data_IF_267536131431
#
_entry.id   IF_267536131431
#
_cell.length_a   1.000
_cell.length_b   1.000
_cell.length_c   1.000
_cell.angle_alpha   90.00
_cell.angle_beta   90.00
_cell.angle_gamma   90.00
#
_symmetry.space_group_name_H-M   'P 1'
#
loop_
_entity.id
_entity.type
_entity.pdbx_description
1 polymer ?
#
# COMPACT_ATOMS: atom_id res chain seq x y z
N UNK A 1 10.80 -30.20 -51.41
CA UNK A 1 11.56 -29.41 -50.06
C UNK A 1 10.42 -29.00 -49.83
N UNK A 2 10.00 -29.07 -48.29
CA UNK A 2 9.90 -28.26 -47.21
C UNK A 2 10.57 -28.40 -45.92
N UNK A 3 10.74 -26.80 -46.03
CA UNK A 3 11.54 -26.25 -44.76
C UNK A 3 10.87 -25.90 -43.91
N UNK A 4 10.57 -26.73 -42.87
CA UNK A 4 10.15 -26.16 -41.75
C UNK A 4 10.71 -24.82 -41.13
N UNK A 5 9.66 -24.10 -40.80
CA UNK A 5 10.36 -22.79 -40.23
C UNK A 5 10.51 -22.89 -38.69
N UNK A 6 11.49 -23.21 -37.80
CA UNK A 6 12.13 -23.45 -36.92
C UNK A 6 10.94 -22.54 -35.62
N UNK A 7 9.96 -22.60 -35.15
CA UNK A 7 9.77 -21.48 -34.19
C UNK A 7 10.56 -21.76 -33.01
N UNK A 8 11.36 -20.61 -32.55
CA UNK A 8 12.39 -20.60 -31.36
C UNK A 8 10.93 -20.36 -30.20
N UNK A 9 11.70 -20.47 -29.37
CA UNK A 9 10.85 -20.91 -27.64
C UNK A 9 10.26 -18.94 -27.37
N UNK A 10 8.92 -18.80 -27.35
CA UNK A 10 8.10 -17.90 -27.16
C UNK A 10 8.89 -16.79 -25.78
N UNK A 11 9.42 -16.11 -25.96
CA UNK A 11 10.18 -15.26 -24.59
C UNK A 11 9.11 -14.79 -23.91
N UNK A 12 7.95 -14.45 -24.36
CA UNK A 12 6.37 -13.80 -23.80
C UNK A 12 6.33 -14.60 -22.41
N UNK A 13 6.63 -16.22 -22.40
CA UNK A 13 6.41 -17.33 -20.94
C UNK A 13 7.05 -16.66 -20.54
N UNK A 14 8.54 -16.38 -20.44
CA UNK A 14 9.56 -16.06 -19.16
C UNK A 14 9.01 -14.57 -18.93
N UNK A 15 8.33 -13.74 -19.83
CA UNK A 15 8.22 -12.82 -19.23
C UNK A 15 6.71 -12.53 -18.18
N UNK A 16 6.06 -13.25 -18.85
CA UNK A 16 4.98 -13.59 -17.78
C UNK A 16 5.23 -14.05 -16.53
N UNK A 17 6.00 -15.27 -16.45
CA UNK A 17 6.68 -15.68 -15.26
C UNK A 17 7.64 -14.59 -14.29
N UNK A 18 8.34 -13.78 -15.42
CA UNK A 18 9.01 -12.61 -14.57
C UNK A 18 7.65 -11.45 -13.90
N UNK A 19 6.90 -11.04 -14.50
CA UNK A 19 5.92 -10.62 -14.26
C UNK A 19 4.66 -10.53 -12.86
N UNK A 20 4.34 -12.61 -12.76
CA UNK A 20 3.82 -13.11 -11.83
C UNK A 20 4.99 -13.22 -10.82
N UNK A 21 6.44 -13.26 -10.80
CA UNK A 21 6.94 -13.09 -9.50
C UNK A 21 7.05 -11.99 -8.77
N UNK A 22 6.64 -10.65 -9.80
CA UNK A 22 7.77 -9.32 -9.04
C UNK A 22 5.79 -8.83 -8.45
N UNK A 23 4.95 -9.41 -9.08
CA UNK A 23 3.72 -9.19 -8.34
C UNK A 23 3.25 -9.77 -7.17
N UNK A 24 3.71 -11.11 -6.96
CA UNK A 24 3.41 -11.69 -5.39
C UNK A 24 4.93 -10.91 -4.91
N UNK A 25 5.83 -10.83 -4.91
CA UNK A 25 6.93 -9.78 -3.99
C UNK A 25 6.24 -8.52 -3.51
N UNK A 26 5.57 -7.78 -4.89
CA UNK A 26 5.18 -6.71 -4.45
C UNK A 26 3.70 -6.73 -2.69
N UNK A 27 2.59 -8.01 -3.29
CA UNK A 27 1.46 -8.14 -2.35
C UNK A 27 2.36 -8.10 -1.32
N UNK A 28 3.45 -9.33 -1.35
CA UNK A 28 4.33 -9.47 0.36
C UNK A 28 4.40 -8.05 1.01
N UNK A 29 5.07 -7.60 0.14
CA UNK A 29 5.61 -5.81 0.60
C UNK A 29 5.04 -5.18 1.06
N UNK A 30 3.79 -5.09 0.27
CA UNK A 30 2.58 -4.31 0.79
C UNK A 30 1.80 -4.89 2.06
N UNK A 31 1.57 -6.16 1.82
CA UNK A 31 1.21 -6.67 3.48
C UNK A 31 1.98 -6.69 4.64
N UNK A 32 3.16 -6.55 4.52
CA UNK A 32 4.19 -6.40 5.00
C UNK A 32 4.13 -5.21 5.54
N UNK A 33 4.08 -3.87 4.89
CA UNK A 33 3.61 -2.42 5.24
C UNK A 33 2.70 -2.13 5.94
N UNK A 34 1.71 -3.16 5.74
CA UNK A 34 0.12 -2.68 6.27
C UNK A 34 0.50 -3.06 7.98
N UNK A 35 1.87 -3.26 8.38
CA UNK A 35 1.84 -3.79 9.76
C UNK A 35 2.49 -2.39 10.55
N UNK A 36 2.85 -1.82 9.42
CA UNK A 36 4.00 0.12 10.36
C UNK A 36 3.14 0.48 9.97
N UNK A 37 2.09 0.70 10.93
CA UNK A 37 0.93 2.23 11.18
C UNK A 37 1.79 3.44 10.90
N UNK A 38 2.88 3.71 11.82
CA UNK A 38 3.54 4.98 11.88
C UNK A 38 3.74 5.47 10.83
N UNK A 39 4.41 4.68 9.64
CA UNK A 39 4.68 4.52 8.47
C UNK A 39 3.44 5.01 7.54
N UNK A 40 1.92 4.72 7.81
CA UNK A 40 1.20 4.88 7.05
C UNK A 40 0.38 5.72 7.15
N UNK A 41 0.59 6.69 8.28
CA UNK A 41 0.07 8.44 8.52
C UNK A 41 -0.05 9.06 7.17
N UNK A 42 -0.96 9.41 6.39
CA UNK A 42 -1.00 10.28 5.35
C UNK A 42 -0.86 11.86 5.84
N UNK A 43 0.37 12.85 5.00
CA UNK A 43 0.33 14.12 5.18
C UNK A 43 -1.24 14.77 4.96
N UNK A 44 -1.22 15.81 5.32
CA UNK A 44 -2.49 16.55 4.95
C UNK A 44 -3.10 16.75 3.57
N UNK A 45 -1.98 16.74 3.01
CA UNK A 45 -2.47 17.31 0.86
C UNK A 45 -3.03 16.02 0.53
N UNK A 46 -3.14 14.58 1.47
CA UNK A 46 -2.93 13.39 0.35
C UNK A 46 -4.16 12.74 1.22
N UNK A 47 -4.70 13.50 2.37
CA UNK A 47 -5.38 12.73 3.52
C UNK A 47 -6.77 12.44 2.92
N UNK A 48 -7.36 13.70 1.90
CA UNK A 48 -8.90 13.27 1.20
C UNK A 48 -8.46 12.21 0.15
N UNK A 49 -7.75 12.02 -0.84
CA UNK A 49 -7.37 11.19 -1.59
C UNK A 49 -7.47 9.75 -0.88
N UNK A 50 -6.43 9.62 0.56
CA UNK A 50 -6.56 8.67 1.51
C UNK A 50 -7.79 7.64 1.77
N UNK A 51 -8.57 8.65 2.32
CA UNK A 51 -10.10 8.21 2.40
C UNK A 51 -10.55 7.83 1.47
N UNK A 52 -10.66 8.51 0.31
CA UNK A 52 -11.49 8.11 -1.03
C UNK A 52 -11.12 7.02 -1.45
N UNK A 53 -9.65 6.15 -1.66
CA UNK A 53 -9.06 4.89 -1.39
C UNK A 53 -10.35 3.72 -0.23
N UNK A 54 -9.96 4.79 0.66
CA UNK A 54 -10.74 3.67 1.69
C UNK A 54 -11.96 3.36 1.69
N UNK A 55 -12.83 4.73 1.64
CA UNK A 55 -14.25 4.55 1.40
C UNK A 55 -14.44 3.51 -0.31
N UNK A 56 -13.44 4.01 -1.52
CA UNK A 56 -13.95 3.04 -2.22
C UNK A 56 -13.57 1.60 -1.96
N UNK A 57 -12.41 1.08 -1.52
CA UNK A 57 -12.20 -0.23 -0.68
C UNK A 57 -13.25 -1.24 -0.34
N UNK A 58 -14.11 -0.11 0.74
CA UNK A 58 -14.87 -0.30 1.65
C UNK A 58 -16.39 -0.56 1.15
N UNK A 59 -16.59 0.17 0.03
CA UNK A 59 -18.19 0.30 -1.00
C UNK A 59 -17.52 -1.07 -1.87
N UNK A 60 -16.74 -1.46 -2.07
CA UNK A 60 -16.49 -2.39 -3.06
C UNK A 60 -16.78 -3.88 -2.77
N UNK A 61 -16.08 -3.87 -1.16
CA UNK A 61 -16.16 -5.41 -0.57
C UNK A 61 -17.89 -5.27 0.50
N UNK A 62 -18.32 -4.57 0.38
CA UNK A 62 -19.53 -4.37 1.16
C UNK A 62 -20.89 -4.54 0.05
N UNK A 63 -20.26 -4.22 -1.59
CA UNK A 63 -21.17 -4.47 -2.62
C UNK A 63 -21.09 -5.84 -3.10
N UNK A 64 -20.47 -6.98 -2.20
CA UNK A 64 -20.12 -8.24 -3.22
C UNK A 64 -21.24 -9.30 -2.72
N UNK A 65 -22.36 -9.88 -3.27
CA UNK A 65 -23.37 -10.41 -2.56
C UNK A 65 -22.92 -11.85 -2.15
N UNK A 66 -22.57 -12.00 -0.83
CA UNK A 66 -22.63 -13.62 -0.74
C UNK A 66 -23.67 -13.09 1.01
N UNK A 67 -24.52 -12.33 1.16
CA UNK A 67 -25.57 -12.46 2.07
C UNK A 67 -25.77 -10.68 2.34
N UNK A 68 -26.76 -11.42 2.09
CA UNK A 68 -28.19 -10.04 2.45
C UNK A 68 -28.10 -9.16 3.26
N UNK A 69 -28.70 -8.07 3.19
CA UNK A 69 -29.73 -6.76 4.23
C UNK A 69 -28.68 -5.52 3.95
N UNK A 70 -29.18 -4.75 2.81
CA UNK A 70 -29.82 -3.34 3.31
C UNK A 70 -28.98 -2.49 4.27
N UNK A 71 -27.39 -1.89 3.19
CA UNK A 71 -26.86 -0.98 3.80
C UNK A 71 -26.93 0.42 2.93
N UNK A 72 -28.51 1.16 3.18
CA UNK A 72 -28.94 2.00 2.27
C UNK A 72 -27.53 3.18 2.37
N UNK A 73 -28.10 3.61 1.16
CA UNK A 73 -27.32 4.61 0.23
C UNK A 73 -26.16 5.91 1.01
N UNK A 74 -25.63 5.50 2.18
CA UNK A 74 -24.45 5.92 2.82
C UNK A 74 -23.99 7.32 1.47
N UNK A 75 -24.40 8.51 1.34
CA UNK A 75 -23.58 9.43 0.37
C UNK A 75 -21.94 9.53 0.61
N UNK A 76 -21.41 9.46 -0.75
CA UNK A 76 -20.09 9.66 -0.49
C UNK A 76 -19.47 9.96 0.73
N UNK A 77 -20.07 11.59 0.71
CA UNK A 77 -19.90 12.47 1.80
C UNK A 77 -19.63 11.60 3.26
N UNK A 78 -20.53 11.32 3.37
CA UNK A 78 -21.06 10.68 5.10
C UNK A 78 -19.52 9.30 4.92
N UNK A 79 -19.69 8.66 3.73
CA UNK A 79 -18.48 7.74 3.84
C UNK A 79 -16.86 8.67 3.75
N UNK A 80 -16.85 9.60 3.32
CA UNK A 80 -15.58 10.46 3.11
C UNK A 80 -15.18 10.86 4.68
N UNK A 81 -15.78 11.25 5.44
CA UNK A 81 -15.89 11.19 6.54
C UNK A 81 -15.93 10.20 7.60
N UNK A 82 -16.37 9.46 7.44
CA UNK A 82 -16.02 8.31 8.46
C UNK A 82 -14.98 7.03 8.34
N UNK A 83 -14.28 7.11 7.26
CA UNK A 83 -13.04 6.19 6.13
C UNK A 83 -12.37 7.40 6.95
N UNK A 84 -11.08 6.87 7.63
CA UNK A 84 -9.87 6.76 8.65
C UNK A 84 -8.96 5.86 7.42
N UNK A 85 -8.88 6.54 6.06
CA UNK A 85 -7.92 5.57 5.27
C UNK A 85 -6.09 6.19 5.57
N UNK A 86 -5.36 5.54 5.15
CA UNK A 86 -4.12 5.64 5.21
C UNK A 86 -3.11 5.58 4.03
N UNK A 87 -1.81 5.72 3.65
CA UNK A 87 -0.79 5.29 2.89
C UNK A 87 -1.36 4.20 1.82
N UNK A 88 -1.64 3.37 2.36
CA UNK A 88 -1.47 1.88 2.72
C UNK A 88 -2.60 2.15 1.13
N UNK A 89 -3.72 2.55 1.57
CA UNK A 89 -4.76 2.76 0.68
C UNK A 89 -4.84 3.10 -0.72
N UNK A 90 -3.84 4.44 -0.93
CA UNK A 90 -3.59 5.33 -1.89
C UNK A 90 -2.68 4.39 -2.74
N UNK A 91 -1.31 3.64 -2.12
CA UNK A 91 -0.59 3.01 -2.77
C UNK A 91 -1.27 1.59 -3.71
N UNK A 92 -2.14 0.90 -2.69
CA UNK A 92 -2.92 -0.56 -3.24
C UNK A 92 -3.82 0.49 -4.21
N UNK A 93 -4.58 1.42 -4.14
CA UNK A 93 -5.32 2.04 -5.40
C UNK A 93 -4.85 2.23 -6.50
N UNK A 94 -3.72 3.32 -6.22
CA UNK A 94 -2.73 3.39 -7.07
C UNK A 94 -2.08 2.07 -8.24
N UNK A 95 -1.86 1.04 -7.30
CA UNK A 95 -1.67 -0.17 -8.23
C UNK A 95 -2.59 -0.94 -9.01
N UNK A 96 -3.63 -0.71 -8.22
CA UNK A 96 -5.35 -1.18 -9.04
C UNK A 96 -5.29 -0.35 -10.20
N UNK A 97 -4.83 1.07 -10.47
CA UNK A 97 -5.64 2.24 -11.51
C UNK A 97 -4.13 1.52 -12.42
N UNK A 98 -3.38 0.91 -12.16
CA UNK A 98 -2.16 0.99 -13.29
C UNK A 98 -1.96 -0.71 -13.39
N UNK A 99 -3.28 -1.52 -13.18
CA UNK A 99 -3.33 -2.80 -13.61
C UNK A 99 -1.89 -3.94 -12.96
N UNK A 100 -1.49 -3.24 -12.13
CA UNK A 100 -0.27 -3.85 -11.49
C UNK A 100 -0.99 -5.04 -10.12
N UNK A 101 -2.13 -4.34 -9.81
CA UNK A 101 -3.04 -5.66 -8.67
C UNK A 101 -4.25 -5.72 -9.19
N UNK A 102 -4.96 -6.30 -9.20
CA UNK A 102 -6.67 -6.46 -9.12
C UNK A 102 -7.36 -6.09 -7.42
N UNK A 103 -8.42 -6.22 -7.59
CA UNK A 103 -9.54 -6.03 -6.51
C UNK A 103 -9.85 -6.69 -5.42
N UNK A 104 -8.91 -8.07 -6.01
CA UNK A 104 -8.95 -8.85 -4.80
C UNK A 104 -8.14 -8.45 -3.86
N UNK A 105 -7.22 -7.06 -3.83
CA UNK A 105 -5.99 -6.58 -2.97
C UNK A 105 -7.36 -6.19 -1.49
N UNK A 106 -8.53 -5.45 -2.46
CA UNK A 106 -9.77 -5.16 -0.87
C UNK A 106 -10.39 -6.30 0.14
N UNK A 107 -9.74 -7.33 -0.45
CA UNK A 107 -10.07 -8.30 0.64
C UNK A 107 -9.01 -8.76 1.60
N UNK A 108 -7.92 -8.05 0.90
CA UNK A 108 -6.71 -8.58 2.38
C UNK A 108 -6.62 -8.29 3.39
N UNK A 109 -6.40 -9.07 4.64
CA UNK A 109 -6.91 -9.36 6.03
C UNK A 109 -6.17 -8.27 6.07
N UNK A 110 -7.15 -7.73 7.41
CA UNK A 110 -7.00 -6.18 7.92
C UNK A 110 -6.43 -4.78 7.13
N UNK A 111 -7.13 -4.66 5.56
CA UNK A 111 -6.54 -3.84 4.53
C UNK A 111 -8.08 -3.16 4.65
N UNK A 112 -9.05 -3.43 4.54
CA UNK A 112 -10.40 -2.78 4.70
C UNK A 112 -10.76 -2.70 6.28
N UNK A 113 -10.72 -2.02 7.39
CA UNK A 113 -11.18 -1.78 8.39
C UNK A 113 -12.63 -1.52 8.57
N UNK A 114 -13.70 -2.03 8.68
CA UNK A 114 -14.78 -1.69 9.01
C UNK A 114 -15.24 -0.69 9.67
N UNK A 115 -14.66 -0.35 10.95
CA UNK A 115 -14.58 0.64 11.77
C UNK A 115 -13.69 0.71 12.72
N UNK A 116 -12.77 1.90 12.21
CA UNK A 116 -11.67 2.32 13.50
C UNK A 116 -12.07 3.49 13.97
N UNK A 117 -13.62 3.58 14.19
CA UNK A 117 -14.14 4.64 14.68
C UNK A 117 -14.15 4.09 16.63
N UNK A 118 -12.78 4.59 17.24
CA UNK A 118 -12.93 4.24 18.81
C UNK A 118 -11.43 4.34 19.23
N UNK A 119 -10.52 5.70 18.82
CA UNK A 119 -9.50 6.36 19.83
C UNK A 119 -10.10 7.40 19.64
N UNK A 120 -10.15 7.70 21.35
CA UNK A 120 -10.32 9.13 21.60
C UNK A 120 -9.60 9.92 20.80
N UNK A 121 -9.37 11.28 19.97
CA UNK A 121 -9.01 11.77 19.93
C UNK A 121 -7.76 13.33 21.11
N UNK A 122 -7.51 12.51 21.74
CA UNK A 122 -7.16 13.20 22.42
C UNK A 122 -5.38 12.51 23.15
N UNK A 123 -5.00 11.75 22.45
CA UNK A 123 -3.81 10.99 22.43
C UNK A 123 -2.86 10.83 21.03
N UNK A 124 -3.11 11.49 20.27
CA UNK A 124 -2.33 11.62 18.75
C UNK A 124 -1.46 12.75 19.14
N UNK A 125 -0.40 12.26 20.26
CA UNK A 125 0.85 12.83 20.04
C UNK A 125 1.53 12.05 18.98
N UNK A 126 1.50 12.67 17.85
CA UNK A 126 2.84 13.29 16.76
C UNK A 126 3.50 11.99 17.17
N UNK A 127 3.64 10.77 16.79
CA UNK A 127 4.01 9.65 16.33
C UNK A 127 4.65 9.90 15.13
N UNK A 128 5.66 11.04 15.10
CA UNK A 128 6.45 10.72 13.48
C UNK A 128 7.15 9.87 13.36
N UNK A 129 6.00 8.77 12.83
CA UNK A 129 6.78 7.53 12.44
C UNK A 129 7.95 7.82 11.29
N UNK A 130 7.50 8.57 10.23
CA UNK A 130 8.40 9.03 9.17
C UNK A 130 9.42 10.13 9.48
N UNK A 131 9.38 11.00 10.59
CA UNK A 131 10.25 12.18 11.36
C UNK A 131 11.00 11.32 11.57
N UNK A 132 10.84 10.25 12.74
CA UNK A 132 11.98 9.74 13.36
C UNK A 132 12.33 8.19 12.75
N UNK A 133 12.00 8.30 11.33
CA UNK A 133 13.14 7.20 10.75
C UNK A 133 13.71 8.06 9.87
N UNK A 134 13.75 9.19 9.23
CA UNK A 134 14.13 10.55 8.51
C UNK A 134 15.16 10.94 9.48
N UNK A 135 14.80 11.19 10.63
CA UNK A 135 16.41 11.53 11.68
C UNK A 135 16.89 10.59 11.75
N UNK A 136 16.88 8.90 11.14
CA UNK A 136 18.05 7.92 11.45
C UNK A 136 17.97 8.02 13.06
N UNK A 137 19.05 7.12 13.16
CA UNK A 137 19.66 6.67 14.85
C UNK A 137 21.14 7.68 14.74
N UNK A 138 21.65 8.10 15.32
CA UNK A 138 23.08 8.82 15.65
C UNK A 138 23.88 7.22 15.11
N UNK A 139 24.46 8.48 14.19
CA UNK A 139 26.03 7.97 13.94
C UNK A 139 26.44 6.97 15.23
N UNK A 140 26.87 5.52 15.06
CA UNK A 140 27.78 5.24 16.29
C UNK A 140 29.31 5.83 16.26
N UNK A 141 30.11 6.12 17.29
CA UNK A 141 31.42 6.88 17.38
C UNK A 141 32.30 5.92 16.54
N UNK A 142 32.20 4.53 16.15
CA UNK A 142 33.32 3.82 15.40
C UNK A 142 32.73 3.97 13.70
N UNK A 143 31.37 4.20 13.59
CA UNK A 143 31.32 4.81 12.22
C UNK A 143 31.22 6.49 11.72
N UNK A 144 31.75 7.23 12.75
CA UNK A 144 32.15 8.47 12.29
C UNK A 144 33.66 8.60 12.05
N UNK A 145 34.18 7.66 13.27
CA UNK A 145 35.61 7.41 12.90
C UNK A 145 36.26 7.13 11.51
N UNK A 146 35.22 6.10 11.05
CA UNK A 146 35.28 5.23 9.88
C UNK A 146 35.59 6.10 8.73
N UNK A 147 34.09 6.98 8.97
CA UNK A 147 33.93 8.21 7.68
C UNK A 147 34.85 9.25 7.94
N UNK A 148 35.45 9.69 8.90
CA UNK A 148 36.57 10.84 8.66
C UNK A 148 37.63 10.03 8.26
N UNK A 149 38.37 8.48 8.51
CA UNK A 149 39.52 7.91 8.56
C UNK A 149 39.56 8.00 7.15
N UNK A 150 38.20 7.65 5.87
CA UNK A 150 38.16 7.56 4.55
C UNK A 150 37.20 8.22 3.68
N UNK A 151 37.07 9.90 3.60
CA UNK A 151 36.69 10.24 3.08
C UNK A 151 36.26 10.08 1.58
N UNK A 152 35.26 9.90 1.10
CA UNK A 152 34.62 10.04 -0.24
C UNK A 152 35.22 10.70 -0.98
N UNK A 153 35.90 10.14 -2.48
CA UNK A 153 36.39 10.75 -3.19
C UNK A 153 35.64 11.58 -3.70
N UNK A 154 36.13 13.19 -4.42
CA UNK A 154 35.37 14.19 -4.61
C UNK A 154 35.13 14.08 -6.51
#
# INVERSE_FOLDING_TARGET
>A
MIEEAERGPTNQGKIKQIRGKRRGELITSLQLLGNSQCLLTPPQTVLMEANQAAAKATKFVSQNPMGSGHLESLTMDDLLTNCSGNLLHLIVEACIARNILDTSAYFWPGYVNARRNQIPSSISNHVDGWSSLMNGSKLTPGLVDALTATPASR
#
